data_IF_678303999257
#
_entry.id   IF_678303999257
#
_cell.length_a   1.000
_cell.length_b   1.000
_cell.length_c   1.000
_cell.angle_alpha   90.00
_cell.angle_beta   90.00
_cell.angle_gamma   90.00
#
_symmetry.space_group_name_H-M   'P 1'
#
loop_
_entity.id
_entity.type
_entity.pdbx_description
1 polymer ?
#
# COMPACT_ATOMS: atom_id res chain seq x y z
N UNK A 1 2.79 13.93 15.76
CA UNK A 1 3.85 14.53 15.31
C UNK A 1 5.04 13.70 14.69
N UNK A 2 5.45 12.23 14.94
CA UNK A 2 6.17 11.25 14.54
C UNK A 2 5.90 10.67 13.07
N UNK A 3 4.72 10.47 12.78
CA UNK A 3 3.98 9.76 11.56
C UNK A 3 4.07 10.76 10.56
N UNK A 4 3.48 12.29 10.88
CA UNK A 4 4.57 13.63 9.66
C UNK A 4 5.94 13.26 9.39
N UNK A 5 6.74 13.04 10.06
CA UNK A 5 7.93 13.03 10.21
C UNK A 5 8.77 11.42 9.33
N UNK A 6 7.90 10.78 9.45
CA UNK A 6 8.18 9.54 9.30
C UNK A 6 7.91 9.25 7.78
N UNK A 7 6.96 10.44 7.04
CA UNK A 7 5.86 9.91 5.93
C UNK A 7 7.74 11.16 5.21
N UNK A 8 7.15 12.28 5.96
CA UNK A 8 8.82 13.23 5.32
C UNK A 8 9.69 12.40 5.25
N UNK A 9 10.46 12.24 5.66
CA UNK A 9 12.02 11.80 5.80
C UNK A 9 11.74 9.78 4.46
N UNK A 10 10.83 9.20 4.31
CA UNK A 10 10.51 8.42 3.36
C UNK A 10 10.15 8.73 2.51
N UNK A 11 9.76 9.89 2.35
CA UNK A 11 9.82 10.67 0.98
C UNK A 11 10.86 10.72 0.25
N UNK A 12 11.63 11.53 0.91
CA UNK A 12 12.88 12.15 0.48
C UNK A 12 13.97 11.10 0.57
N UNK A 13 13.75 10.20 1.00
CA UNK A 13 14.39 8.52 0.62
C UNK A 13 14.45 8.06 -0.91
N UNK A 14 12.73 8.16 -0.61
CA UNK A 14 12.55 7.46 -1.86
C UNK A 14 12.76 8.22 -3.16
N UNK A 15 12.61 9.60 -3.18
CA UNK A 15 13.42 10.14 -4.22
C UNK A 15 14.93 10.50 -4.65
N UNK A 16 15.43 10.14 -3.37
CA UNK A 16 17.06 10.27 -3.20
C UNK A 16 16.99 8.68 -3.90
N UNK A 17 16.87 7.63 -3.70
CA UNK A 17 16.96 6.39 -4.36
C UNK A 17 16.71 6.25 -5.86
N UNK A 18 15.59 7.27 -6.56
CA UNK A 18 15.78 7.90 -8.18
C UNK A 18 17.23 8.33 -8.11
N UNK A 19 17.64 9.54 -7.64
CA UNK A 19 18.41 9.92 -8.21
C UNK A 19 19.94 9.10 -8.10
N UNK A 20 19.95 7.50 -7.00
CA UNK A 20 21.29 7.01 -7.44
C UNK A 20 21.33 6.23 -8.39
N UNK A 21 19.89 6.28 -9.39
CA UNK A 21 19.68 5.14 -10.02
C UNK A 21 19.06 3.82 -9.90
N UNK A 22 19.15 3.48 -8.79
CA UNK A 22 18.41 2.26 -8.05
C UNK A 22 16.96 2.11 -8.48
N UNK A 23 16.05 2.86 -9.31
CA UNK A 23 14.85 2.95 -9.39
C UNK A 23 14.85 3.86 -10.69
N UNK A 24 14.08 3.56 -12.00
CA UNK A 24 13.63 4.06 -12.95
C UNK A 24 12.23 4.78 -12.73
N UNK A 25 11.50 4.60 -11.65
CA UNK A 25 10.46 5.45 -11.46
C UNK A 25 10.46 5.78 -10.11
N UNK A 26 10.43 7.00 -10.03
CA UNK A 26 10.37 7.61 -8.37
C UNK A 26 8.99 7.14 -7.38
N UNK A 27 8.03 6.76 -8.00
CA UNK A 27 6.87 6.93 -7.64
C UNK A 27 6.49 5.06 -6.98
N UNK A 28 7.51 4.05 -7.15
CA UNK A 28 7.31 2.98 -6.90
C UNK A 28 8.28 2.59 -5.29
N UNK A 29 9.19 3.34 -5.25
CA UNK A 29 9.56 3.22 -4.17
C UNK A 29 8.72 4.15 -2.76
N UNK A 30 8.03 5.37 -3.56
CA UNK A 30 7.08 6.38 -2.67
C UNK A 30 6.00 5.61 -2.39
N UNK A 31 5.46 4.63 -2.79
CA UNK A 31 4.01 4.07 -2.82
C UNK A 31 4.54 3.00 -2.08
N UNK A 32 5.70 2.37 -1.90
CA UNK A 32 6.00 1.24 -0.65
C UNK A 32 6.67 1.99 0.09
N UNK A 33 7.34 3.06 0.78
CA UNK A 33 7.34 4.06 2.10
C UNK A 33 6.07 4.45 2.49
N UNK A 34 4.73 4.38 1.51
CA UNK A 34 3.70 4.91 2.11
C UNK A 34 2.76 4.05 2.50
N UNK A 35 3.24 2.78 2.00
CA UNK A 35 2.43 1.78 2.34
C UNK A 35 2.91 1.13 3.79
N UNK A 36 3.80 1.46 4.55
CA UNK A 36 4.35 0.89 5.30
C UNK A 36 4.44 1.99 6.54
N UNK A 37 3.38 3.37 6.22
CA UNK A 37 3.35 4.06 7.39
C UNK A 37 1.63 4.01 7.22
N UNK A 38 0.79 3.85 6.34
CA UNK A 38 -0.63 3.55 6.62
C UNK A 38 -1.15 2.55 7.78
N UNK A 39 -1.71 3.53 8.16
CA UNK A 39 -2.30 2.78 9.88
C UNK A 39 -3.32 1.67 9.32
N UNK A 40 -3.16 0.53 8.93
CA UNK A 40 -4.27 -0.30 8.56
C UNK A 40 -4.66 -1.23 9.28
N UNK A 41 -4.31 -1.49 10.35
CA UNK A 41 -4.70 -2.30 11.45
C UNK A 41 -5.60 -1.07 12.44
N UNK A 42 -5.32 -0.13 12.56
CA UNK A 42 -6.22 1.04 12.71
C UNK A 42 -7.49 1.07 12.00
N UNK A 43 -7.29 1.00 10.87
CA UNK A 43 -8.75 1.43 9.64
C UNK A 43 -9.17 -0.10 9.90
N UNK A 44 -8.69 -1.15 9.56
CA UNK A 44 -9.98 -2.29 10.15
C UNK A 44 -10.49 -2.29 11.14
N UNK A 45 -9.76 -1.90 12.29
CA UNK A 45 -10.03 -2.09 13.78
C UNK A 45 -11.33 -1.34 14.16
N UNK A 46 -11.01 -0.23 13.70
CA UNK A 46 -12.53 0.81 13.44
C UNK A 46 -14.16 0.20 12.97
N UNK A 47 -13.53 0.18 12.25
CA UNK A 47 -14.89 -0.54 11.15
C UNK A 47 -15.37 -2.12 11.60
N UNK A 48 -14.80 -2.69 12.37
CA UNK A 48 -14.81 -3.84 13.08
C UNK A 48 -15.71 -3.55 14.33
N UNK A 49 -14.99 -2.59 15.13
CA UNK A 49 -15.73 -1.75 16.14
C UNK A 49 -17.11 -1.59 15.79
N UNK A 50 -17.28 -0.85 14.64
CA UNK A 50 -18.74 -0.34 14.57
C UNK A 50 -19.55 -1.50 13.82
N UNK A 51 -19.13 -2.38 13.41
CA UNK A 51 -20.12 -3.64 13.05
C UNK A 51 -20.10 -4.63 14.03
N UNK A 52 -19.30 -4.97 14.86
CA UNK A 52 -20.05 -4.80 16.98
C UNK A 52 -20.65 -4.02 16.84
N UNK A 53 -21.00 -2.88 16.82
CA UNK A 53 -22.17 -2.08 17.67
C UNK A 53 -21.31 -1.20 18.52
N UNK A 54 -20.02 -1.08 18.32
CA UNK A 54 -19.06 -0.27 19.52
C UNK A 54 -19.14 1.10 19.31
N UNK A 55 -20.44 1.80 18.74
CA UNK A 55 -19.78 3.27 18.10
C UNK A 55 -18.95 3.93 18.40
N UNK A 56 -19.07 4.05 20.06
CA UNK A 56 -18.78 5.09 20.80
C UNK A 56 -16.61 4.72 20.36
N UNK A 57 -16.05 3.61 20.56
CA UNK A 57 -15.16 3.08 20.53
C UNK A 57 -14.83 3.37 18.93
N UNK A 58 -15.69 2.62 18.03
CA UNK A 58 -15.28 3.34 16.91
C UNK A 58 -14.85 4.50 16.32
N UNK A 59 -15.89 5.12 16.91
CA UNK A 59 -15.88 7.01 16.10
C UNK A 59 -14.78 7.53 16.75
N UNK A 60 -14.19 6.95 17.94
CA UNK A 60 -12.93 7.60 18.73
C UNK A 60 -11.64 6.86 18.28
N UNK A 61 -12.02 5.88 17.77
CA UNK A 61 -10.36 5.38 16.77
C UNK A 61 -10.52 5.22 15.45
N UNK A 62 -11.63 5.43 14.54
CA UNK A 62 -11.52 6.61 13.09
C UNK A 62 -11.30 8.00 13.15
N UNK A 63 -11.94 8.50 14.43
CA UNK A 63 -10.68 9.75 14.35
C UNK A 63 -9.49 10.30 14.63
N UNK A 64 -9.16 9.17 15.25
CA UNK A 64 -7.87 9.19 15.68
C UNK A 64 -7.41 8.66 14.58
N UNK A 65 -7.44 7.49 13.93
CA UNK A 65 -6.90 7.13 12.30
C UNK A 65 -7.00 8.12 11.44
N UNK A 66 -8.05 8.96 11.23
CA UNK A 66 -8.35 10.01 10.32
C UNK A 66 -7.32 11.48 10.45
N UNK A 67 -6.48 11.03 11.91
CA UNK A 67 -5.50 12.41 12.19
C UNK A 67 -3.91 11.50 12.05
N UNK A 68 -4.37 10.51 12.07
CA UNK A 68 -2.76 9.73 11.52
C UNK A 68 -2.36 9.97 9.78
N UNK A 69 -3.66 9.80 9.24
CA UNK A 69 -3.87 10.03 7.74
C UNK A 69 -3.50 10.97 7.61
N UNK A 70 -3.98 12.03 8.02
CA UNK A 70 -3.93 13.26 7.70
C UNK A 70 -2.64 13.77 8.27
N UNK A 71 -1.80 13.21 9.46
CA UNK A 71 -0.71 14.05 9.65
C UNK A 71 0.69 13.33 8.41
N UNK A 72 0.58 11.94 7.86
CA UNK A 72 1.27 11.44 6.75
C UNK A 72 1.05 12.07 5.53
N UNK A 73 -0.05 12.28 5.27
CA UNK A 73 -0.22 13.14 4.18
C UNK A 73 0.57 14.66 4.02
N UNK A 74 -0.14 15.26 5.00
CA UNK A 74 1.10 16.78 5.29
C UNK A 74 2.64 16.30 5.15
N UNK A 75 2.61 14.83 5.92
CA UNK A 75 4.33 15.01 5.58
C UNK A 75 5.11 14.77 4.51
N UNK A 76 4.35 13.88 3.15
CA UNK A 76 4.71 13.70 1.98
C UNK A 76 4.34 14.79 1.25
N UNK A 77 3.15 15.60 1.25
CA UNK A 77 2.81 17.00 0.45
C UNK A 77 4.42 17.80 0.68
N UNK A 78 4.41 18.27 2.47
CA UNK A 78 5.35 18.69 2.45
C UNK A 78 6.85 18.76 1.76
N UNK A 79 7.10 17.66 1.69
CA UNK A 79 8.98 16.41 1.23
C UNK A 79 8.13 17.09 -0.40
N UNK A 80 7.38 16.87 -1.13
CA UNK A 80 7.36 17.08 -2.45
C UNK A 80 7.75 19.00 -2.42
N UNK A 81 6.75 19.37 -1.78
CA UNK A 81 6.91 21.19 -2.22
C UNK A 81 8.54 21.51 -1.45
N UNK A 82 9.35 20.70 -0.45
CA UNK A 82 10.65 21.03 -0.52
C UNK A 82 11.54 20.81 -1.96
N UNK A 83 11.26 19.65 -2.07
CA UNK A 83 11.60 19.14 -3.55
C UNK A 83 11.29 19.64 -4.56
N UNK A 84 10.50 19.85 -4.75
CA UNK A 84 10.21 21.05 -6.13
C UNK A 84 10.91 22.53 -6.04
N UNK A 85 11.06 23.14 -4.78
CA UNK A 85 11.91 24.37 -4.26
C UNK A 85 12.94 23.85 -4.74
N UNK A 86 13.69 22.95 -4.62
CA UNK A 86 15.04 22.65 -5.03
C UNK A 86 15.22 22.42 -6.35
N UNK A 87 14.69 22.75 -7.39
CA UNK A 87 15.05 22.46 -9.21
C UNK A 87 14.62 21.19 -9.28
N UNK A 88 14.31 19.98 -7.96
CA UNK A 88 14.06 18.89 -8.37
C UNK A 88 13.07 18.43 -8.98
N UNK A 89 13.21 18.32 -10.83
CA UNK A 89 11.64 18.66 -11.57
C UNK A 89 11.07 17.11 -11.06
N UNK A 90 9.71 17.56 -10.76
CA UNK A 90 9.21 16.40 -10.11
C UNK A 90 8.65 16.11 -11.57
N UNK A 91 8.91 15.29 -12.32
CA UNK A 91 8.52 14.86 -13.70
C UNK A 91 7.22 14.29 -13.82
N UNK A 92 6.05 14.94 -14.99
CA UNK A 92 4.69 14.98 -14.78
C UNK A 92 4.26 14.18 -15.21
N UNK A 93 4.85 12.93 -15.20
CA UNK A 93 4.76 11.54 -15.00
C UNK A 93 3.55 11.43 -14.27
N UNK A 94 3.17 11.64 -13.54
CA UNK A 94 1.77 11.24 -12.29
C UNK A 94 0.46 10.85 -13.09
N UNK A 95 0.60 11.74 -14.46
CA UNK A 95 -0.65 11.03 -15.27
C UNK A 95 -0.34 9.97 -15.60
N UNK A 96 0.86 9.30 -15.66
CA UNK A 96 1.17 8.09 -16.63
C UNK A 96 0.78 6.87 -16.12
N UNK A 97 1.03 6.99 -14.59
CA UNK A 97 0.71 5.89 -13.75
C UNK A 97 0.02 4.72 -14.37
N UNK A 98 0.62 4.67 -15.52
CA UNK A 98 0.04 3.19 -16.40
C UNK A 98 0.33 1.98 -15.84
N UNK A 99 -0.94 1.29 -15.17
CA UNK A 99 -0.73 -0.01 -14.39
C UNK A 99 -0.66 -1.24 -15.51
N UNK A 100 -0.03 -0.81 -16.93
CA UNK A 100 0.25 -1.98 -17.99
C UNK A 100 1.67 -2.98 -17.28
N UNK A 101 0.89 -4.41 -16.84
CA UNK A 101 2.19 -4.77 -17.18
C UNK A 101 3.41 -4.98 -18.03
N UNK A 102 4.47 -4.27 -17.39
CA UNK A 102 5.85 -4.79 -18.36
C UNK A 102 6.31 -6.03 -18.44
N UNK A 103 6.14 -6.87 -17.46
CA UNK A 103 6.82 -8.17 -17.04
C UNK A 103 5.62 -9.23 -17.27
N UNK A 104 5.92 -10.61 -17.41
CA UNK A 104 5.23 -11.71 -17.23
C UNK A 104 4.29 -11.60 -16.06
N UNK A 105 2.98 -12.19 -16.04
CA UNK A 105 2.31 -12.68 -14.72
C UNK A 105 3.77 -13.09 -13.93
N UNK A 106 3.92 -14.28 -13.82
CA UNK A 106 4.47 -15.19 -12.87
C UNK A 106 5.62 -14.55 -12.17
N UNK A 107 6.42 -12.80 -12.54
CA UNK A 107 7.05 -12.30 -11.63
C UNK A 107 6.55 -11.69 -11.00
N UNK A 108 5.16 -11.24 -11.18
CA UNK A 108 4.10 -10.58 -10.00
C UNK A 108 3.74 -11.00 -9.62
N UNK A 109 3.41 -12.45 -9.59
CA UNK A 109 3.28 -13.52 -8.55
C UNK A 109 3.94 -14.17 -7.25
N UNK A 110 5.83 -13.86 -7.88
CA UNK A 110 6.51 -14.62 -6.97
C UNK A 110 6.61 -13.24 -6.16
N UNK A 111 6.69 -11.84 -6.97
CA UNK A 111 7.00 -10.57 -6.05
C UNK A 111 5.96 -10.72 -4.90
N UNK A 112 4.52 -10.86 -5.24
CA UNK A 112 3.28 -10.32 -4.32
C UNK A 112 3.56 -11.45 -3.32
N UNK A 113 3.85 -12.83 -3.53
CA UNK A 113 4.41 -13.71 -2.25
C UNK A 113 5.66 -13.23 -1.42
N UNK A 114 6.77 -13.10 -2.31
CA UNK A 114 7.83 -12.14 -0.94
C UNK A 114 6.97 -10.79 -0.64
N UNK A 115 6.37 -10.30 -0.44
CA UNK A 115 6.29 -8.66 -0.22
C UNK A 115 5.24 -9.22 0.51
N UNK A 116 4.06 -10.08 0.31
CA UNK A 116 3.03 -10.62 1.01
C UNK A 116 3.77 -11.07 2.72
N UNK A 117 5.07 -12.23 2.53
CA UNK A 117 5.61 -12.70 3.38
C UNK A 117 6.43 -11.64 4.52
N UNK A 118 7.11 -10.84 3.75
CA UNK A 118 7.97 -10.03 4.22
C UNK A 118 7.10 -8.79 5.03
N UNK A 119 5.53 -8.56 4.28
CA UNK A 119 4.86 -7.43 5.22
C UNK A 119 4.37 -8.01 6.04
N UNK A 120 3.84 -9.46 6.17
CA UNK A 120 3.62 -10.48 7.34
C UNK A 120 4.54 -10.79 8.92
N UNK A 121 5.53 -10.43 8.32
CA UNK A 121 6.56 -10.70 9.23
C UNK A 121 6.83 -9.28 10.34
N UNK A 122 6.57 -7.96 9.58
CA UNK A 122 6.33 -7.15 10.03
C UNK A 122 5.14 -7.21 11.46
N UNK A 123 4.20 -8.18 11.37
CA UNK A 123 2.67 -8.12 11.73
C UNK A 123 3.38 -8.77 13.17
N UNK A 124 4.22 -9.76 12.81
CA UNK A 124 4.76 -11.07 14.29
C UNK A 124 4.24 -11.99 13.61
N UNK A 125 3.25 -12.46 12.64
CA UNK A 125 2.37 -13.60 11.76
C UNK A 125 3.73 -14.72 12.20
N UNK A 126 2.72 -16.09 13.02
CA UNK A 126 4.02 -17.18 12.99
C UNK A 126 4.18 -17.85 11.93
N UNK A 127 5.77 -17.97 11.64
CA UNK A 127 6.58 -18.44 10.58
C UNK A 127 5.95 -20.06 9.72
N UNK A 128 5.22 -20.27 10.27
CA UNK A 128 4.12 -21.50 9.75
C UNK A 128 2.96 -20.87 9.11
N UNK A 129 2.83 -20.20 9.25
CA UNK A 129 1.62 -19.48 8.36
C UNK A 129 2.06 -18.20 6.98
N UNK A 130 3.41 -18.09 7.01
CA UNK A 130 3.71 -17.54 6.13
C UNK A 130 3.30 -17.98 4.53
N UNK A 131 3.65 -19.22 4.63
CA UNK A 131 3.21 -19.75 3.40
C UNK A 131 1.56 -19.48 2.97
N UNK A 132 0.73 -19.89 3.90
CA UNK A 132 -0.67 -19.33 3.80
C UNK A 132 -0.57 -17.98 3.25
N UNK A 133 0.09 -17.11 3.97
CA UNK A 133 -0.10 -15.36 3.48
C UNK A 133 0.40 -15.20 1.97
N UNK A 134 1.32 -16.12 1.80
CA UNK A 134 2.26 -16.35 0.44
C UNK A 134 0.94 -16.16 -0.67
N UNK A 135 0.86 -17.55 -0.60
CA UNK A 135 -0.77 -18.08 -1.54
C UNK A 135 -1.38 -17.09 -1.31
N UNK A 136 -2.13 -16.35 -0.27
CA UNK A 136 -2.99 -15.47 -0.52
C UNK A 136 -2.72 -13.95 -1.25
N UNK A 137 -1.41 -13.07 -0.88
CA UNK A 137 -1.12 -12.81 -1.51
C UNK A 137 -0.87 -12.86 -3.69
N UNK A 138 -0.39 -14.19 -3.67
CA UNK A 138 -0.52 -14.66 -5.41
C UNK A 138 -1.75 -14.64 -5.71
N UNK A 139 -2.86 -15.17 -5.00
CA UNK A 139 -4.28 -14.91 -5.34
C UNK A 139 -4.68 -13.47 -5.66
N UNK A 140 -4.36 -12.98 -4.24
CA UNK A 140 -5.09 -11.27 -4.90
C UNK A 140 -4.53 -10.45 -5.64
N UNK A 141 -3.14 -10.60 -6.20
CA UNK A 141 -2.59 -10.40 -7.05
C UNK A 141 -2.84 -10.97 -8.80
N UNK A 142 -3.24 -11.87 -8.37
CA UNK A 142 -3.88 -12.83 -10.26
C UNK A 142 -5.05 -12.43 -10.33
N UNK A 143 -5.90 -12.12 -9.20
CA UNK A 143 -7.03 -11.90 -9.71
C UNK A 143 -7.24 -10.18 -9.79
N UNK A 144 -7.02 -9.77 -9.13
CA UNK A 144 -6.87 -8.52 -9.27
C UNK A 144 -5.92 -7.99 -10.54
N UNK A 145 -5.11 -8.20 -11.39
CA UNK A 145 -4.62 -8.47 -12.67
C UNK A 145 -5.68 -8.61 -13.65
N UNK A 146 -5.89 -9.66 -13.16
CA UNK A 146 -6.75 -10.37 -13.99
C UNK A 146 -8.18 -9.84 -14.43
N UNK A 147 -8.98 -9.38 -13.51
CA UNK A 147 -10.10 -8.56 -13.43
C UNK A 147 -9.38 -6.78 -14.08
N UNK A 148 -8.32 -6.45 -13.52
CA UNK A 148 -8.17 -4.84 -14.29
C UNK A 148 -7.57 -4.77 -15.72
N UNK A 149 -6.90 -6.07 -16.46
CA UNK A 149 -6.41 -6.37 -17.67
C UNK A 149 -7.05 -6.82 -18.67
N UNK A 150 -7.43 -8.11 -18.16
CA UNK A 150 -8.48 -9.08 -19.35
C UNK A 150 -10.06 -8.24 -19.21
N UNK A 151 -10.47 -8.05 -17.97
CA UNK A 151 -11.52 -7.49 -17.86
C UNK A 151 -11.84 -5.89 -18.15
N UNK A 152 -10.73 -5.04 -18.05
CA UNK A 152 -10.62 -3.68 -18.23
C UNK A 152 -12.02 -3.24 -16.97
N UNK A 153 -11.88 -3.58 -15.85
CA UNK A 153 -12.59 -2.89 -15.09
C UNK A 153 -12.23 -1.74 -13.73
N UNK A 154 -10.78 -1.90 -14.32
CA UNK A 154 -9.92 -1.09 -13.54
C UNK A 154 -9.49 -1.52 -12.31
N UNK A 155 -8.22 -0.95 -11.81
CA UNK A 155 -7.57 -1.06 -10.67
C UNK A 155 -8.37 -1.32 -9.17
N UNK A 156 -8.85 -0.48 -8.98
CA UNK A 156 -9.94 -0.46 -8.14
C UNK A 156 -11.10 -1.74 -7.74
N UNK A 157 -11.76 -2.39 -9.27
CA UNK A 157 -12.74 -3.34 -8.80
C UNK A 157 -11.82 -4.42 -8.76
N UNK A 158 -10.57 -4.30 -9.64
CA UNK A 158 -9.68 -4.98 -9.35
C UNK A 158 -8.90 -5.79 -7.96
N UNK A 159 -9.26 -4.92 -7.17
CA UNK A 159 -8.50 -5.03 -5.62
C UNK A 159 -9.56 -5.68 -4.79
N UNK A 160 -10.63 -5.20 -4.68
CA UNK A 160 -11.86 -4.88 -4.40
C UNK A 160 -11.98 -6.85 -4.54
N UNK A 161 -12.09 -7.07 -5.76
CA UNK A 161 -12.31 -8.79 -6.00
C UNK A 161 -11.08 -9.70 -5.57
N UNK A 162 -9.99 -9.30 -5.87
CA UNK A 162 -8.89 -9.96 -5.04
C UNK A 162 -8.83 -10.03 -3.75
N UNK A 163 -9.37 -9.14 -2.76
CA UNK A 163 -9.47 -9.34 -1.38
C UNK A 163 -10.73 -9.96 -1.29
N UNK A 164 -11.75 -9.81 -1.54
CA UNK A 164 -12.96 -10.73 -1.76
C UNK A 164 -12.84 -11.99 -1.87
N UNK A 165 -11.93 -12.78 -2.69
CA UNK A 165 -11.53 -14.11 -3.07
C UNK A 165 -10.97 -14.34 -2.24
N UNK A 166 -9.64 -13.79 -2.01
CA UNK A 166 -8.98 -13.95 -0.47
C UNK A 166 -9.31 -14.27 0.98
N UNK A 167 -10.67 -13.54 1.43
CA UNK A 167 -11.29 -13.46 2.53
C UNK A 167 -12.17 -14.81 2.04
N UNK A 168 -13.08 -15.01 1.27
CA UNK A 168 -13.52 -16.28 0.73
C UNK A 168 -12.86 -17.53 0.90
N UNK A 169 -11.67 -17.41 1.12
CA UNK A 169 -10.70 -18.61 1.40
C UNK A 169 -10.12 -18.80 2.71
N UNK A 170 -10.00 -18.07 3.32
CA UNK A 170 -9.47 -17.31 4.62
C UNK A 170 -10.78 -17.55 5.79
N UNK A 171 -12.00 -17.97 5.14
CA UNK A 171 -13.20 -18.18 5.91
C UNK A 171 -12.97 -19.82 6.26
N UNK A 172 -12.28 -20.44 5.37
CA UNK A 172 -12.06 -21.96 5.34
C UNK A 172 -11.62 -22.70 6.63
#
# INVERSE_FOLDING_TARGET
MSIAIAAFVATCLAYASSFSGLSSTPYQPLLACALFIVPGVPLINFVDDMIDNHLLVGITRAANTMMMVGAMTFGIAFAMRVLVMNDIEIDHKFSELSMVPHDPYYIYAIAAAIAAMGFSMIFNIQRRLLWVVALGGIIAVCTRNFVNFELGYGPVIGSFMGSFVVSLIAVK
#
